data_IF_493351208827
#
_entry.id   IF_493351208827
#
_cell.length_a   1.000
_cell.length_b   1.000
_cell.length_c   1.000
_cell.angle_alpha   90.00
_cell.angle_beta   90.00
_cell.angle_gamma   90.00
#
_symmetry.space_group_name_H-M   'P 1'
#
loop_
_entity.id
_entity.type
_entity.pdbx_description
1 polymer ?
#
# COMPACT_ATOMS: atom_id res chain seq x y z
N UNK A 1 7.39 40.14 -10.71
CA UNK A 1 5.54 39.34 -10.56
C UNK A 1 5.94 38.09 -10.48
N UNK A 2 6.27 37.25 -11.95
CA UNK A 2 6.00 35.93 -11.99
C UNK A 2 7.24 35.07 -11.49
N UNK A 3 8.30 35.14 -11.22
CA UNK A 3 9.03 34.80 -9.80
C UNK A 3 8.50 34.29 -8.95
N UNK A 4 7.79 35.03 -8.21
CA UNK A 4 6.87 34.95 -6.80
C UNK A 4 5.57 33.95 -6.94
N UNK A 5 5.21 33.70 -8.11
CA UNK A 5 4.05 32.88 -8.49
C UNK A 5 4.72 31.68 -8.82
N UNK A 6 6.04 31.83 -9.45
CA UNK A 6 6.61 30.24 -9.54
C UNK A 6 6.98 29.41 -8.37
N UNK A 7 7.59 30.35 -7.48
CA UNK A 7 7.73 29.90 -6.43
C UNK A 7 6.48 29.45 -5.41
N UNK A 8 5.36 30.08 -5.28
CA UNK A 8 4.25 29.54 -4.48
C UNK A 8 3.68 28.32 -4.98
N UNK A 9 4.00 28.43 -6.42
CA UNK A 9 3.17 27.09 -7.28
C UNK A 9 4.13 25.70 -6.52
N UNK A 10 5.43 25.81 -6.76
CA UNK A 10 6.53 25.19 -6.58
C UNK A 10 6.47 24.64 -5.27
N UNK A 11 5.94 25.42 -3.94
CA UNK A 11 5.72 25.28 -2.54
C UNK A 11 4.98 24.31 -2.49
N UNK A 12 3.32 24.86 -3.45
CA UNK A 12 2.45 23.67 -2.95
C UNK A 12 2.85 22.66 -3.30
N UNK A 13 3.71 22.43 -4.93
CA UNK A 13 3.93 20.66 -5.27
C UNK A 13 4.74 20.30 -4.09
N UNK A 14 5.62 20.67 -3.27
CA UNK A 14 6.37 19.93 -2.55
C UNK A 14 5.62 19.68 -1.73
N UNK A 15 4.88 20.42 -1.23
CA UNK A 15 3.97 20.18 0.20
C UNK A 15 3.03 19.00 -0.47
N UNK A 16 2.40 18.61 -1.78
CA UNK A 16 1.50 17.83 -2.29
C UNK A 16 2.22 16.58 -1.92
N UNK A 17 3.79 15.89 -2.44
CA UNK A 17 4.71 14.98 -2.71
C UNK A 17 5.22 14.42 -1.21
N UNK A 18 5.25 15.56 -0.28
CA UNK A 18 5.68 15.25 0.89
C UNK A 18 4.29 14.94 1.67
N UNK A 19 2.97 15.33 1.57
CA UNK A 19 2.36 14.84 2.46
C UNK A 19 1.86 13.48 1.77
N UNK A 20 1.81 12.57 0.45
CA UNK A 20 1.53 11.41 -0.23
C UNK A 20 2.80 10.76 0.01
N UNK A 21 3.91 10.55 0.12
CA UNK A 21 5.29 10.40 0.73
C UNK A 21 4.70 9.75 2.27
N UNK A 22 4.43 10.60 2.99
CA UNK A 22 4.08 10.28 4.14
C UNK A 22 2.47 9.24 4.61
N UNK A 23 1.79 9.34 3.62
CA UNK A 23 0.87 8.04 3.59
C UNK A 23 1.59 7.10 2.66
N UNK A 24 1.95 6.59 1.54
CA UNK A 24 2.36 5.86 0.97
C UNK A 24 3.50 4.98 1.54
N UNK A 25 4.36 5.60 2.36
CA UNK A 25 5.68 5.14 3.31
C UNK A 25 5.14 3.71 4.40
N UNK A 26 3.93 4.26 5.58
CA UNK A 26 3.97 2.81 6.11
C UNK A 26 2.63 1.72 5.47
N UNK A 27 1.75 2.79 4.36
CA UNK A 27 1.20 1.59 3.31
C UNK A 27 1.96 0.69 3.02
N UNK A 28 2.33 1.00 2.26
CA UNK A 28 3.44 -0.18 1.62
C UNK A 28 4.29 -0.55 2.39
N UNK A 29 5.00 -0.46 3.55
CA UNK A 29 5.26 -1.35 4.94
C UNK A 29 4.52 -2.48 5.23
N UNK A 30 2.90 -1.77 5.87
CA UNK A 30 2.03 -2.71 6.05
C UNK A 30 1.11 -3.56 5.06
N UNK A 31 1.58 -3.29 3.66
CA UNK A 31 1.46 -4.06 2.51
C UNK A 31 2.46 -5.59 2.74
N UNK A 32 3.56 -5.25 2.45
CA UNK A 32 4.55 -6.15 2.67
C UNK A 32 4.57 -7.05 4.03
N UNK A 33 4.31 -6.35 4.89
CA UNK A 33 4.28 -7.32 6.25
C UNK A 33 3.29 -7.71 6.22
N UNK A 34 1.90 -8.09 6.07
CA UNK A 34 0.31 -8.48 5.39
C UNK A 34 0.79 -9.68 4.46
N UNK A 35 1.37 -9.21 3.57
CA UNK A 35 2.01 -10.27 2.74
C UNK A 35 2.62 -11.76 3.44
N UNK A 36 3.99 -11.57 4.21
CA UNK A 36 4.73 -12.54 4.99
C UNK A 36 3.89 -12.88 5.89
N UNK A 37 2.61 -12.25 6.18
CA UNK A 37 1.93 -12.96 7.58
C UNK A 37 0.97 -13.69 6.90
N UNK A 38 0.24 -13.09 5.64
CA UNK A 38 -0.15 -14.42 4.65
C UNK A 38 0.35 -15.20 4.32
N UNK A 39 1.71 -15.27 3.51
CA UNK A 39 2.14 -17.15 3.64
C UNK A 39 2.51 -17.65 4.70
N UNK A 40 3.04 -16.84 5.96
CA UNK A 40 3.15 -17.65 7.04
C UNK A 40 2.09 -18.37 7.28
N UNK A 41 1.10 -17.94 7.33
CA UNK A 41 -0.87 -18.79 7.18
C UNK A 41 -0.63 -19.56 6.32
N UNK A 42 -0.75 -19.22 5.07
CA UNK A 42 -0.69 -20.20 4.14
C UNK A 42 -0.20 -21.52 4.68
N UNK A 43 1.12 -21.44 4.84
CA UNK A 43 2.17 -22.48 4.79
C UNK A 43 1.72 -22.94 6.19
N UNK A 44 1.05 -22.32 7.45
CA UNK A 44 0.29 -22.86 8.52
C UNK A 44 -0.72 -23.38 8.41
N UNK A 45 -0.94 -25.04 8.75
CA UNK A 45 -1.88 -26.10 7.97
C UNK A 45 -3.28 -25.92 9.00
N UNK A 46 -3.74 -24.70 7.97
CA UNK A 46 -5.27 -23.87 8.47
C UNK A 46 -6.26 -25.01 7.97
N UNK A 47 -5.75 -26.22 6.98
CA UNK A 47 -6.78 -26.69 6.09
C UNK A 47 -6.88 -27.95 6.67
N UNK A 48 -6.10 -27.86 8.09
CA UNK A 48 -6.70 -29.11 9.11
C UNK A 48 -6.59 -29.00 9.87
N UNK A 49 -6.98 -27.35 10.25
CA UNK A 49 -7.99 -27.37 11.68
C UNK A 49 -9.41 -27.12 10.94
N UNK A 50 -10.09 -28.02 12.15
CA UNK A 50 -11.85 -28.43 12.06
C UNK A 50 -12.08 -27.06 11.94
N UNK A 51 -11.97 -26.09 12.44
CA UNK A 51 -12.52 -24.32 12.54
C UNK A 51 -13.20 -23.69 11.52
N UNK A 52 -14.48 -24.15 10.96
CA UNK A 52 -14.97 -23.35 9.58
C UNK A 52 -15.45 -21.99 9.59
N UNK A 53 -15.80 -21.14 10.71
CA UNK A 53 -15.34 -20.13 11.06
C UNK A 53 -14.12 -19.54 10.88
N UNK A 54 -12.93 -19.70 11.11
CA UNK A 54 -12.07 -19.17 10.63
C UNK A 54 -10.96 -19.29 9.42
N UNK A 55 -11.78 -19.94 8.30
CA UNK A 55 -11.25 -20.73 6.96
C UNK A 55 -11.78 -19.24 6.26
N UNK A 56 -12.85 -18.93 5.81
CA UNK A 56 -13.45 -17.51 5.50
C UNK A 56 -13.11 -16.64 5.97
N UNK A 57 -12.36 -15.88 6.78
CA UNK A 57 -11.72 -14.53 7.13
C UNK A 57 -10.18 -14.71 6.70
N UNK A 58 -9.59 -16.17 6.71
CA UNK A 58 -8.51 -16.42 6.78
C UNK A 58 -8.01 -16.24 4.82
N UNK A 59 -9.29 -16.74 3.91
CA UNK A 59 -9.36 -17.01 2.83
C UNK A 59 -9.00 -15.49 2.25
N UNK A 60 -10.09 -14.59 3.24
CA UNK A 60 -10.07 -13.31 2.69
C UNK A 60 -9.32 -12.69 2.76
N UNK A 61 -8.11 -12.66 3.74
CA UNK A 61 -6.68 -12.43 4.26
C UNK A 61 -5.89 -12.67 3.23
N UNK A 62 -5.57 -13.74 2.89
CA UNK A 62 -4.77 -14.42 1.73
C UNK A 62 -5.13 -13.27 0.33
N UNK A 63 -6.34 -13.47 0.17
CA UNK A 63 -6.65 -12.88 -1.04
C UNK A 63 -6.54 -11.47 -1.41
N UNK A 64 -6.66 -10.80 0.17
CA UNK A 64 -6.40 -9.39 -0.10
C UNK A 64 -5.26 -8.83 -0.03
N UNK A 65 -4.19 -9.92 0.72
CA UNK A 65 -3.11 -9.61 0.59
C UNK A 65 -2.08 -9.83 -0.88
N UNK A 66 -2.66 -10.83 -1.51
CA UNK A 66 -2.09 -10.93 -3.18
C UNK A 66 -2.57 -10.24 -4.09
N UNK A 67 -3.35 -9.12 -3.20
CA UNK A 67 -3.95 -8.16 -4.56
C UNK A 67 -2.73 -7.03 -4.23
N UNK A 68 -1.83 -6.49 -4.94
CA UNK A 68 -0.74 -5.28 -5.04
C UNK A 68 -1.58 -4.05 -4.38
N UNK A 69 -1.06 -3.53 -3.50
CA UNK A 69 -1.53 -2.21 -2.71
C UNK A 69 -0.87 -1.05 -3.65
N UNK A 70 -2.15 -0.99 -4.90
CA UNK A 70 -1.95 0.27 -5.58
C UNK A 70 -2.40 1.29 -4.87
N UNK A 71 -1.92 2.32 -4.11
CA UNK A 71 -2.60 3.37 -4.09
C UNK A 71 -2.47 4.35 -5.05
N UNK A 72 -3.49 4.26 -5.63
CA UNK A 72 -4.46 5.18 -6.82
C UNK A 72 -4.66 6.57 -6.40
N UNK A 73 -3.53 7.61 -6.33
CA UNK A 73 -3.70 8.76 -6.07
C UNK A 73 -4.76 9.41 -7.33
N UNK A 74 -6.06 9.53 -6.93
CA UNK A 74 -6.79 10.14 -8.47
C UNK A 74 -7.34 9.19 -9.63
N UNK A 75 -6.61 7.34 -8.89
CA UNK A 75 -7.21 6.62 -10.55
C UNK A 75 -6.03 6.36 -11.61
N UNK A 76 -5.30 7.20 -11.44
CA UNK A 76 -4.59 7.60 -13.11
C UNK A 76 -2.62 7.35 -12.46
N UNK A 77 -2.57 7.56 -11.07
CA UNK A 77 -0.89 7.64 -11.17
C UNK A 77 -1.21 6.39 -9.69
N UNK A 78 -0.36 5.34 -10.16
CA UNK A 78 -0.20 3.96 -9.13
C UNK A 78 1.64 4.34 -8.90
N UNK A 79 1.16 4.32 -7.09
CA UNK A 79 2.69 5.32 -6.22
C UNK A 79 2.92 3.64 -5.77
N UNK A 80 3.86 2.50 -6.75
CA UNK A 80 4.94 1.82 -5.79
C UNK A 80 5.81 2.48 -5.03
N UNK A 81 6.56 2.44 -4.45
CA UNK A 81 7.48 2.44 -3.63
C UNK A 81 8.78 2.14 -4.47
N UNK A 82 8.81 1.16 -5.53
CA UNK A 82 9.34 1.28 -6.95
C UNK A 82 9.71 2.42 -7.84
N UNK A 83 8.66 2.71 -7.75
CA UNK A 83 8.58 3.65 -8.87
C UNK A 83 8.58 5.42 -8.57
N UNK A 84 9.19 5.43 -7.69
CA UNK A 84 9.57 6.81 -6.68
C UNK A 84 11.53 6.41 -7.19
N UNK A 85 11.76 5.36 -7.08
CA UNK A 85 13.17 4.55 -7.30
C UNK A 85 13.53 4.24 -8.65
N UNK A 86 12.89 4.61 -9.54
CA UNK A 86 13.47 4.11 -10.86
C UNK A 86 12.99 5.73 -11.70
#
# INVERSE_FOLDING_TARGET
QSYKFQLMNANKFCFLIIQLAFYCFPASYIADEALAVSNAVYFSKWHLNNFPSLKAPLLLMIQNSQNEIIIKAGGIITFNAEAVVK
#
